data_IF_251058420330
#
_entry.id   IF_251058420330
#
_cell.length_a   1.000
_cell.length_b   1.000
_cell.length_c   1.000
_cell.angle_alpha   90.00
_cell.angle_beta   90.00
_cell.angle_gamma   90.00
#
_symmetry.space_group_name_H-M   'P 1'
#
loop_
_entity.id
_entity.type
_entity.pdbx_description
1 polymer ?
#
# COMPACT_ATOMS: atom_id res chain seq x y z
N UNK A 1 -21.43 -20.91 -2.51
CA UNK A 1 -20.12 -19.96 -3.10
C UNK A 1 -19.72 -19.65 -1.84
N UNK A 2 -18.17 -19.54 -1.69
CA UNK A 2 -17.59 -19.48 -0.83
C UNK A 2 -17.31 -17.85 -0.58
N UNK A 3 -17.60 -17.68 0.50
CA UNK A 3 -17.64 -16.16 0.81
C UNK A 3 -16.50 -15.72 1.32
N UNK A 4 -16.37 -14.17 0.52
CA UNK A 4 -14.37 -13.73 1.06
C UNK A 4 -15.05 -12.66 2.30
N UNK A 5 -13.90 -13.27 3.49
CA UNK A 5 -14.40 -12.68 4.50
C UNK A 5 -13.64 -11.48 4.45
N UNK A 6 -13.73 -10.44 4.95
CA UNK A 6 -12.94 -9.17 5.74
C UNK A 6 -13.96 -8.53 6.61
N UNK A 7 -12.51 -8.75 7.81
CA UNK A 7 -12.65 -8.60 9.37
C UNK A 7 -12.54 -6.56 9.26
N UNK A 8 -13.00 -5.89 10.07
CA UNK A 8 -12.41 -4.77 10.56
C UNK A 8 -12.49 -4.52 11.64
N UNK A 9 -11.56 -4.10 12.71
CA UNK A 9 -11.41 -4.03 14.02
C UNK A 9 -11.21 -2.36 14.20
N UNK A 10 -12.23 -2.28 15.20
CA UNK A 10 -11.44 -0.45 16.12
C UNK A 10 -9.99 -1.13 16.92
N UNK A 11 -9.63 -0.23 16.70
CA UNK A 11 -7.81 0.12 17.52
C UNK A 11 -8.74 0.53 18.94
N UNK A 12 -8.30 -0.55 20.16
CA UNK A 12 -8.43 -0.29 21.15
C UNK A 12 -7.01 0.75 21.92
N UNK A 13 -6.57 0.26 23.03
CA UNK A 13 -5.59 1.08 23.68
C UNK A 13 -4.43 0.34 22.93
N UNK A 14 -4.33 -0.67 21.86
CA UNK A 14 -2.93 -0.98 21.32
C UNK A 14 -3.12 -1.45 20.01
N UNK A 15 -2.74 -1.03 19.35
CA UNK A 15 -2.91 -1.64 17.36
C UNK A 15 -2.44 -3.08 17.89
N UNK A 16 -1.30 -3.71 18.12
CA UNK A 16 -1.03 -4.47 17.87
C UNK A 16 -1.94 -5.97 18.14
N UNK A 17 -3.06 -5.72 19.11
CA UNK A 17 -3.78 -6.58 19.34
C UNK A 17 -4.85 -6.35 18.51
N UNK A 18 -5.27 -5.40 18.03
CA UNK A 18 -5.93 -4.99 16.53
C UNK A 18 -6.11 -5.58 15.46
N UNK A 19 -5.05 -5.56 15.28
CA UNK A 19 -3.99 -5.96 14.39
C UNK A 19 -3.91 -7.87 14.27
N UNK A 20 -3.77 -8.15 15.62
CA UNK A 20 -4.49 -9.98 15.80
C UNK A 20 -5.47 -10.17 15.56
N UNK A 21 -6.52 -9.57 16.66
CA UNK A 21 -7.93 -9.74 16.23
C UNK A 21 -8.51 -9.41 14.96
N UNK A 22 -7.80 -8.79 13.98
CA UNK A 22 -8.63 -8.53 12.94
C UNK A 22 -7.85 -9.51 11.76
N UNK A 23 -6.55 -10.35 11.78
CA UNK A 23 -6.05 -11.03 11.19
C UNK A 23 -6.78 -12.89 12.04
N UNK A 24 -6.94 -12.86 13.05
CA UNK A 24 -7.86 -14.01 13.39
C UNK A 24 -9.45 -14.23 12.77
N UNK A 25 -9.97 -12.72 13.17
CA UNK A 25 -11.44 -12.97 12.75
C UNK A 25 -11.58 -12.54 10.98
N UNK A 26 -10.36 -12.65 10.19
CA UNK A 26 -10.22 -13.09 9.02
C UNK A 26 -9.96 -14.08 8.51
N UNK A 27 -9.56 -15.60 9.79
CA UNK A 27 -8.45 -16.50 9.48
C UNK A 27 -7.53 -16.81 8.64
N UNK A 28 -6.70 -15.84 9.08
CA UNK A 28 -5.13 -15.51 8.51
C UNK A 28 -4.40 -17.40 8.22
N UNK A 29 -4.54 -18.20 9.33
CA UNK A 29 -3.92 -19.44 9.20
C UNK A 29 -4.34 -20.30 7.97
N UNK A 30 -5.65 -19.93 7.46
CA UNK A 30 -6.26 -21.07 6.24
C UNK A 30 -5.28 -20.12 5.16
N UNK A 31 -4.57 -19.07 4.99
CA UNK A 31 -3.79 -18.47 3.87
C UNK A 31 -2.36 -18.41 3.92
N UNK A 32 -2.00 -19.05 5.62
CA UNK A 32 -0.41 -19.21 4.94
C UNK A 32 0.31 -20.69 5.40
N UNK A 33 1.24 -20.97 4.68
CA UNK A 33 1.61 -22.53 4.92
C UNK A 33 2.38 -22.62 6.29
N UNK A 34 2.41 -23.49 7.00
CA UNK A 34 3.14 -23.97 8.36
C UNK A 34 4.62 -23.86 8.04
N UNK A 35 5.46 -23.13 8.21
CA UNK A 35 6.87 -23.28 7.86
C UNK A 35 7.10 -22.10 7.18
N UNK A 36 6.47 -21.81 6.10
CA UNK A 36 6.90 -21.36 4.83
C UNK A 36 7.50 -20.10 4.94
N UNK A 37 8.39 -20.04 4.13
CA UNK A 37 9.04 -17.97 4.39
C UNK A 37 8.49 -17.21 3.95
N UNK A 38 7.89 -16.17 4.44
CA UNK A 38 6.86 -14.66 4.39
C UNK A 38 8.00 -13.91 4.31
N UNK A 39 7.16 -12.87 2.78
CA UNK A 39 7.60 -11.45 2.86
C UNK A 39 6.73 -10.39 3.53
N UNK A 40 6.89 -9.33 3.86
CA UNK A 40 6.31 -8.37 4.52
C UNK A 40 6.35 -7.40 4.01
N UNK A 41 5.24 -6.70 3.23
CA UNK A 41 5.48 -5.48 2.10
C UNK A 41 4.36 -4.93 2.60
N UNK A 42 5.36 -3.74 3.42
CA UNK A 42 4.70 -2.07 3.66
C UNK A 42 4.63 -1.42 2.49
N UNK A 43 3.69 -0.12 2.69
CA UNK A 43 4.03 0.78 1.78
C UNK A 43 5.05 1.77 2.39
N UNK A 44 6.01 1.96 1.48
CA UNK A 44 7.21 3.04 1.98
C UNK A 44 7.23 3.63 0.50
N UNK A 45 5.93 4.68 0.33
CA UNK A 45 5.86 5.12 -1.09
C UNK A 45 6.13 6.69 -0.56
N UNK A 46 6.64 6.70 0.32
CA UNK A 46 7.26 8.13 0.40
C UNK A 46 8.60 8.20 1.76
N UNK A 47 9.18 9.02 1.28
CA UNK A 47 10.52 9.46 1.86
C UNK A 47 10.60 10.73 3.00
N UNK A 48 9.71 11.25 2.45
CA UNK A 48 9.52 12.36 3.49
C UNK A 48 8.26 12.03 4.73
N UNK A 49 8.50 11.70 5.49
CA UNK A 49 7.61 11.05 6.89
C UNK A 49 6.47 11.91 6.86
N UNK A 50 5.46 11.07 6.67
CA UNK A 50 4.18 11.69 6.90
C UNK A 50 3.32 10.55 7.27
N UNK A 51 2.66 10.72 8.39
CA UNK A 51 2.14 9.78 9.10
C UNK A 51 0.51 9.67 7.64
N UNK A 52 0.01 7.86 7.55
CA UNK A 52 -0.85 7.49 6.53
C UNK A 52 -0.58 7.48 5.32
N UNK A 53 1.12 7.76 5.05
CA UNK A 53 1.51 8.23 3.27
C UNK A 53 2.20 6.60 3.44
N UNK A 54 2.45 6.35 4.60
CA UNK A 54 3.44 4.95 4.78
C UNK A 54 3.03 4.09 5.74
N UNK A 55 3.28 2.87 6.34
CA UNK A 55 2.40 1.49 6.68
C UNK A 55 3.16 1.94 8.34
N UNK A 56 2.73 2.06 8.98
CA UNK A 56 2.73 1.92 11.09
C UNK A 56 3.58 1.00 10.92
N UNK A 57 4.40 1.20 11.91
CA UNK A 57 5.37 0.37 12.79
C UNK A 57 4.54 -0.64 13.25
N UNK A 58 3.69 0.02 14.01
CA UNK A 58 2.59 -0.79 14.92
C UNK A 58 1.91 -2.02 14.43
N UNK A 59 1.58 -1.65 13.32
CA UNK A 59 0.81 -2.63 12.49
C UNK A 59 1.63 -3.65 11.74
N UNK A 60 3.18 -3.41 11.37
CA UNK A 60 4.03 -4.36 11.25
C UNK A 60 4.43 -5.23 11.96
N UNK A 61 4.31 -4.78 13.39
CA UNK A 61 4.89 -5.45 14.62
C UNK A 61 3.54 -6.26 15.57
N UNK A 62 2.44 -5.78 15.11
CA UNK A 62 1.33 -6.66 15.14
C UNK A 62 1.57 -7.93 14.32
N UNK A 63 1.70 -7.57 12.79
CA UNK A 63 1.29 -8.57 11.93
C UNK A 63 2.37 -10.02 12.44
N UNK A 64 3.88 -9.37 12.81
CA UNK A 64 4.91 -10.31 13.04
C UNK A 64 4.60 -10.95 14.57
N UNK A 65 4.28 -10.52 15.38
CA UNK A 65 4.00 -11.00 16.86
C UNK A 65 2.48 -11.86 16.63
N UNK A 66 1.78 -11.86 15.20
CA UNK A 66 0.58 -12.55 14.95
C UNK A 66 1.11 -14.20 14.39
N UNK A 67 2.20 -13.80 13.67
CA UNK A 67 2.70 -15.17 12.53
C UNK A 67 3.97 -15.73 13.08
N UNK A 68 4.67 -14.79 13.66
CA UNK A 68 6.40 -15.22 13.54
C UNK A 68 6.39 -16.79 14.36
N UNK A 69 5.47 -17.88 15.22
CA UNK A 69 5.55 -18.61 15.75
C UNK A 69 4.98 -19.98 14.46
N UNK A 70 4.41 -19.38 13.17
CA UNK A 70 3.39 -20.35 12.55
C UNK A 70 4.57 -20.29 11.28
N UNK A 71 5.41 -19.19 10.69
CA UNK A 71 6.14 -18.86 9.73
C UNK A 71 7.59 -18.92 9.56
N UNK A 72 8.61 -19.48 8.70
CA UNK A 72 9.35 -19.95 8.64
C UNK A 72 10.44 -18.51 8.89
N UNK A 73 11.21 -18.09 8.06
CA UNK A 73 11.78 -16.32 7.80
C UNK A 73 10.83 -15.97 7.19
N UNK A 74 11.17 -14.47 8.30
CA UNK A 74 10.49 -13.43 8.12
C UNK A 74 11.00 -12.33 7.02
N UNK A 75 10.58 -11.86 5.87
CA UNK A 75 11.83 -11.29 5.14
C UNK A 75 10.57 -9.53 5.17
N UNK A 76 11.24 -7.77 5.42
CA UNK A 76 10.46 -6.91 5.28
C UNK A 76 11.37 -6.83 4.11
N UNK A 77 9.99 -6.14 2.81
CA UNK A 77 10.56 -6.11 1.70
C UNK A 77 10.16 -4.58 0.84
N UNK A 78 10.63 -4.16 0.40
CA UNK A 78 10.20 -2.70 -1.05
C UNK A 78 11.20 -2.25 -1.75
N UNK A 79 10.72 -2.04 -2.99
CA UNK A 79 11.27 -1.02 -4.01
C UNK A 79 11.65 -0.08 -3.53
N UNK A 80 12.75 0.88 -4.44
CA UNK A 80 12.50 2.39 -5.06
C UNK A 80 11.84 2.58 -5.88
N UNK A 81 11.77 3.85 -5.73
CA UNK A 81 10.58 4.71 -7.26
C UNK A 81 11.10 5.83 -7.96
N UNK A 82 10.74 6.06 -8.78
CA UNK A 82 11.29 7.12 -9.62
C UNK A 82 11.75 8.25 -8.37
N UNK A 83 11.26 9.06 -7.71
CA UNK A 83 10.96 10.14 -6.80
C UNK A 83 11.48 9.84 -5.12
N UNK A 84 11.79 8.31 -4.80
CA UNK A 84 11.37 8.03 -3.41
C UNK A 84 12.54 6.64 -3.44
N UNK A 85 13.58 6.81 -2.58
CA UNK A 85 14.14 6.14 -1.75
C UNK A 85 13.93 5.05 -0.98
N UNK A 86 13.52 3.32 -0.76
CA UNK A 86 13.01 2.89 -0.15
C UNK A 86 13.73 2.69 1.43
N UNK A 87 15.16 2.92 1.38
CA UNK A 87 15.93 2.94 3.05
C UNK A 87 15.71 4.06 3.91
N UNK A 88 15.55 5.18 2.87
CA UNK A 88 15.25 6.35 3.50
C UNK A 88 13.85 6.41 4.08
N UNK A 89 12.58 5.79 3.11
CA UNK A 89 11.21 5.73 3.89
C UNK A 89 11.64 4.86 5.03
N UNK A 90 12.07 3.69 5.19
CA UNK A 90 12.66 2.79 5.97
C UNK A 90 12.83 3.56 7.71
N UNK A 91 14.20 3.80 7.19
CA UNK A 91 15.07 4.66 8.56
C UNK A 91 13.93 5.68 9.19
N UNK A 92 13.24 6.70 8.38
CA UNK A 92 12.55 7.49 8.79
C UNK A 92 11.04 7.29 9.30
N UNK A 93 10.49 5.83 8.94
CA UNK A 93 9.22 5.60 9.67
C UNK A 93 9.67 4.41 10.64
N UNK A 94 11.03 4.47 11.19
CA UNK A 94 11.59 3.29 12.15
C UNK A 94 11.21 2.15 11.83
N UNK A 95 10.65 1.47 10.93
CA UNK A 95 10.28 0.18 10.14
C UNK A 95 12.22 -0.67 10.51
N UNK A 96 13.24 0.62 9.92
CA UNK A 96 14.74 -0.37 10.92
C UNK A 96 14.82 -0.80 12.01
N UNK A 97 14.43 0.01 12.88
CA UNK A 97 14.54 -0.30 14.54
C UNK A 97 13.36 -1.29 14.58
N UNK A 98 12.39 -1.74 14.05
CA UNK A 98 11.50 -2.92 14.07
C UNK A 98 12.31 -4.29 14.03
N UNK A 99 12.83 -4.27 11.95
CA UNK A 99 13.68 -5.24 11.67
C UNK A 99 14.52 -5.59 12.72
N UNK A 100 15.69 -5.01 13.32
CA UNK A 100 16.55 -5.54 14.20
C UNK A 100 15.80 -6.04 15.68
N UNK A 101 14.54 -5.45 16.02
CA UNK A 101 14.41 -5.97 17.14
C UNK A 101 13.66 -6.90 16.60
N UNK A 102 12.95 -7.87 15.48
CA UNK A 102 12.50 -8.90 15.72
C UNK A 102 13.62 -9.49 14.78
N UNK A 103 14.21 -9.70 14.15
CA UNK A 103 15.17 -9.91 13.49
C UNK A 103 14.99 -10.74 12.15
N UNK A 104 13.91 -9.50 11.26
CA UNK A 104 13.46 -9.54 10.18
C UNK A 104 14.66 -8.99 8.97
N UNK A 105 14.76 -9.93 8.25
CA UNK A 105 15.48 -9.71 6.57
C UNK A 105 15.27 -8.11 5.96
N UNK A 106 15.69 -7.26 6.11
CA UNK A 106 15.28 -6.53 5.12
C UNK A 106 15.91 -6.39 3.83
N UNK A 107 15.38 -6.65 2.57
CA UNK A 107 15.59 -6.84 1.21
C UNK A 107 14.65 -5.46 0.48
N UNK A 108 16.24 -4.57 -0.22
CA UNK A 108 15.54 -3.91 -1.11
C UNK A 108 15.49 -4.45 -2.66
N UNK A 109 14.16 -4.83 -2.71
CA UNK A 109 13.30 -5.61 -3.89
C UNK A 109 14.25 -5.29 -5.81
N UNK A 110 14.51 -3.70 -5.58
CA UNK A 110 15.03 -3.06 -6.47
C UNK A 110 16.50 -3.34 -7.05
N UNK A 111 17.06 -4.17 -5.85
CA UNK A 111 18.77 -4.58 -6.25
C UNK A 111 18.72 -5.85 -6.28
N UNK A 112 17.10 -6.90 -5.80
CA UNK A 112 17.58 -8.39 -6.58
C UNK A 112 17.10 -8.90 -7.79
N UNK A 113 17.92 -9.99 -8.14
CA UNK A 113 17.48 -10.66 -9.02
C UNK A 113 16.15 -10.44 -9.78
N UNK A 114 15.77 -10.40 -10.95
CA UNK A 114 14.14 -10.03 -11.53
C UNK A 114 14.23 -11.23 -12.37
N UNK A 115 13.12 -12.17 -12.27
CA UNK A 115 12.69 -12.64 -13.73
C UNK A 115 11.79 -12.24 -14.20
N UNK A 116 11.17 -12.90 -15.70
CA UNK A 116 10.37 -12.34 -16.39
C UNK A 116 9.30 -13.60 -15.99
N UNK A 117 7.80 -13.39 -15.66
CA UNK A 117 7.16 -14.02 -15.49
C UNK A 117 6.08 -13.81 -16.64
N UNK A 118 5.60 -15.12 -17.56
CA UNK A 118 3.99 -14.95 -18.54
C UNK A 118 2.78 -14.54 -17.28
N UNK A 119 2.05 -14.11 -18.14
CA UNK A 119 0.63 -13.56 -17.31
C UNK A 119 0.08 -14.33 -18.09
N UNK A 120 -0.69 -15.56 -17.56
CA UNK A 120 -2.20 -16.14 -17.97
C UNK A 120 -3.21 -14.87 -18.21
N UNK A 121 -3.36 -15.32 -19.90
CA UNK A 121 -4.90 -13.74 -19.94
C UNK A 121 -4.74 -12.70 -19.46
N UNK A 122 -3.42 -12.09 -19.88
CA UNK A 122 -2.94 -10.53 -19.82
C UNK A 122 -3.98 -9.49 -20.32
N UNK A 123 -4.30 -8.77 -19.19
CA UNK A 123 -5.27 -7.76 -19.97
C UNK A 123 -4.39 -6.70 -20.29
N UNK A 124 -2.89 -6.43 -19.79
CA UNK A 124 -2.30 -5.16 -20.28
C UNK A 124 -0.75 -5.89 -20.29
N UNK A 125 -0.09 -6.62 -19.16
CA UNK A 125 1.20 -7.03 -19.79
C UNK A 125 1.51 -8.48 -19.81
N UNK A 126 1.39 -8.76 -21.14
CA UNK A 126 1.97 -10.01 -21.17
C UNK A 126 2.89 -11.31 -20.74
N UNK A 127 3.55 -9.81 -19.70
CA UNK A 127 4.89 -10.60 -19.09
C UNK A 127 4.98 -9.43 -18.25
N UNK A 128 5.34 -9.40 -16.95
CA UNK A 128 6.04 -9.04 -15.95
C UNK A 128 7.31 -9.37 -14.91
N UNK A 129 8.20 -8.56 -14.90
CA UNK A 129 9.59 -8.13 -14.31
C UNK A 129 9.06 -8.57 -13.14
N UNK A 130 9.15 -9.40 -11.87
CA UNK A 130 9.19 -9.35 -10.75
C UNK A 130 10.58 -10.24 -9.43
N UNK A 131 10.72 -9.90 -8.78
CA UNK A 131 12.14 -10.53 -7.80
C UNK A 131 12.00 -11.44 -7.53
N UNK A 132 13.05 -12.16 -7.52
CA UNK A 132 12.92 -13.77 -7.81
C UNK A 132 12.48 -14.01 -6.44
N UNK A 133 12.55 -13.40 -4.92
CA UNK A 133 12.25 -13.49 -4.23
C UNK A 133 10.84 -13.87 -3.88
N UNK A 134 10.06 -12.86 -4.15
CA UNK A 134 8.52 -13.11 -4.25
C UNK A 134 7.88 -14.24 -4.71
N UNK A 135 8.47 -14.64 -5.46
CA UNK A 135 8.17 -16.17 -6.46
C UNK A 135 8.34 -17.04 -5.50
N UNK A 136 9.44 -17.46 -4.46
CA UNK A 136 9.88 -18.27 -3.66
C UNK A 136 9.50 -18.01 -2.10
N UNK A 137 8.69 -17.49 -2.14
CA UNK A 137 8.47 -17.38 -0.61
C UNK A 137 6.47 -16.89 -0.90
N UNK A 138 5.95 -16.87 0.41
CA UNK A 138 4.30 -16.42 0.51
C UNK A 138 4.66 -14.78 0.64
N UNK A 139 3.26 -13.74 0.54
CA UNK A 139 3.43 -12.54 0.82
C UNK A 139 2.64 -12.03 1.49
N UNK A 140 2.63 -11.09 2.42
CA UNK A 140 1.64 -10.47 3.31
C UNK A 140 1.72 -8.59 2.71
N UNK A 141 0.62 -8.47 2.29
CA UNK A 141 0.76 -7.00 1.54
C UNK A 141 0.03 -5.88 3.27
N UNK A 142 0.97 -4.97 3.56
CA UNK A 142 0.47 -4.63 4.63
C UNK A 142 0.28 -2.72 3.69
N UNK A 143 -0.92 -2.57 3.12
CA UNK A 143 -0.92 -0.90 2.38
C UNK A 143 -1.77 0.03 3.15
N UNK A 144 -1.52 1.11 3.24
CA UNK A 144 -1.97 1.87 4.29
C UNK A 144 -3.25 2.38 2.90
N UNK A 145 -5.06 2.48 4.04
CA UNK A 145 -5.59 3.26 3.60
C UNK A 145 -5.67 4.50 2.95
N UNK A 146 -5.65 4.81 1.71
CA UNK A 146 -5.87 6.29 1.33
C UNK A 146 -6.42 6.88 -0.53
N UNK A 147 -6.19 8.03 -0.21
CA UNK A 147 -6.74 8.24 -1.47
C UNK A 147 -5.76 8.21 -3.06
N UNK A 148 -6.18 8.34 -3.53
CA UNK A 148 -5.18 8.05 -4.86
C UNK A 148 -5.34 8.89 -6.56
N UNK A 149 -4.44 9.78 -7.08
CA UNK A 149 -5.18 11.21 -7.75
C UNK A 149 -5.33 9.80 -9.32
N UNK A 150 -4.51 8.74 -9.55
CA UNK A 150 -4.92 8.44 -10.59
C UNK A 150 -5.45 7.16 -10.30
N UNK A 151 -6.11 6.27 -9.47
CA UNK A 151 -6.79 5.40 -8.98
C UNK A 151 -7.77 5.56 -8.74
N UNK A 152 -8.14 6.66 -8.04
CA UNK A 152 -9.20 6.78 -6.51
C UNK A 152 -8.70 6.28 -5.64
N UNK A 153 -7.82 5.68 -5.27
CA UNK A 153 -7.97 5.28 -4.05
C UNK A 153 -6.78 3.97 -4.19
N UNK A 154 -5.80 4.00 -2.86
CA UNK A 154 -4.44 3.14 -2.74
C UNK A 154 -5.25 1.91 -1.93
N UNK A 155 -4.78 0.72 -1.72
CA UNK A 155 -5.22 -0.06 -1.33
C UNK A 155 -4.19 -1.47 -1.53
N UNK A 156 -4.64 -2.82 -0.81
CA UNK A 156 -3.77 -4.14 -1.44
C UNK A 156 -3.32 -4.58 -2.35
N UNK A 157 -4.56 -4.19 -3.42
CA UNK A 157 -4.27 -4.79 -5.24
C UNK A 157 -3.00 -3.35 -5.49
N UNK A 158 -3.31 -2.46 -5.32
CA UNK A 158 -2.29 -1.36 -5.75
C UNK A 158 -0.88 -1.34 -4.98
N UNK A 159 -1.12 -1.23 -3.79
CA UNK A 159 0.27 -1.70 -3.04
C UNK A 159 1.58 -2.47 -3.84
N UNK A 160 0.86 -3.80 -4.98
CA UNK A 160 1.65 -4.56 -5.26
C UNK A 160 2.32 -3.78 -6.29
N UNK A 161 2.35 -2.65 -7.03
CA UNK A 161 3.33 -2.14 -7.92
C UNK A 161 4.27 -1.49 -7.22
N UNK A 162 4.73 -1.72 -5.68
CA UNK A 162 5.94 -1.30 -5.19
C UNK A 162 6.74 -2.75 -5.51
N UNK A 163 6.27 -3.85 -6.00
CA UNK A 163 7.33 -4.98 -6.83
C UNK A 163 7.85 -4.97 -8.18
N UNK A 164 7.09 -3.49 -8.72
CA UNK A 164 7.88 -3.39 -9.74
C UNK A 164 9.47 -3.14 -10.05
N UNK A 165 9.85 -3.42 -11.43
CA UNK A 165 11.21 -2.35 -11.34
C UNK A 165 10.98 -0.78 -11.64
N UNK A 166 12.04 -0.29 -11.42
CA UNK A 166 11.89 1.15 -11.18
C UNK A 166 11.33 2.28 -12.32
N UNK A 167 11.55 1.33 -13.48
CA UNK A 167 10.63 2.06 -14.89
C UNK A 167 8.82 1.68 -15.07
N UNK A 168 8.85 1.35 -13.80
CA UNK A 168 7.08 1.07 -13.65
C UNK A 168 6.32 2.29 -14.15
N UNK A 169 6.64 3.26 -14.17
CA UNK A 169 6.18 4.50 -14.30
C UNK A 169 5.59 4.73 -16.01
N UNK A 170 6.23 3.46 -16.46
CA UNK A 170 5.80 3.04 -18.33
C UNK A 170 4.78 3.16 -18.42
N UNK A 171 4.17 1.93 -17.15
CA UNK A 171 3.11 1.22 -16.98
C UNK A 171 1.63 2.71 -16.64
N UNK A 172 1.58 3.33 -16.56
CA UNK A 172 0.55 4.31 -15.90
C UNK A 172 -0.77 4.63 -16.89
N UNK A 173 -0.15 4.53 -17.71
CA UNK A 173 -1.15 4.80 -18.98
C UNK A 173 -2.22 3.13 -18.89
N UNK A 174 -1.81 1.89 -18.54
CA UNK A 174 -2.48 0.68 -18.57
C UNK A 174 -2.44 0.63 -17.37
N UNK A 175 -2.71 0.93 -15.65
CA UNK A 175 -2.15 0.89 -14.97
C UNK A 175 -3.36 -0.34 -14.36
N UNK A 176 -4.62 0.15 -14.30
CA UNK A 176 -5.72 -0.92 -14.19
C UNK A 176 -5.38 -2.89 -14.40
N UNK A 177 -5.31 -2.95 -15.52
CA UNK A 177 -5.41 -3.58 -16.27
C UNK A 177 -3.77 -4.53 -15.92
N UNK A 178 -2.26 -3.99 -15.72
CA UNK A 178 -0.96 -3.97 -15.16
C UNK A 178 -1.83 -4.54 -14.01
N UNK A 179 -2.15 -4.01 -13.13
CA UNK A 179 -2.47 -4.00 -11.48
C UNK A 179 -3.05 -5.55 -11.59
N UNK A 180 -3.86 -6.20 -12.44
CA UNK A 180 -4.56 -7.14 -12.49
C UNK A 180 -3.88 -8.37 -12.65
N UNK A 181 -2.82 -8.02 -13.83
CA UNK A 181 -1.87 -8.79 -14.19
C UNK A 181 -0.59 -9.04 -13.42
N UNK A 182 -0.40 -8.11 -12.17
CA UNK A 182 0.71 -8.23 -11.01
C UNK A 182 -0.11 -8.66 -9.80
N UNK A 183 -0.88 -8.74 -9.79
CA UNK A 183 -1.62 -9.61 -8.82
C UNK A 183 -1.60 -10.44 -8.89
N UNK A 184 -2.34 -11.42 -10.46
CA UNK A 184 -2.21 -12.61 -10.63
C UNK A 184 -0.38 -13.46 -10.78
N UNK A 185 0.25 -12.47 -10.57
CA UNK A 185 2.05 -12.99 -10.73
C UNK A 185 1.99 -13.08 -9.37
N UNK A 186 1.86 -12.14 -8.58
CA UNK A 186 2.67 -12.36 -7.41
C UNK A 186 1.55 -12.96 -6.10
N UNK A 187 0.30 -12.89 -6.60
CA UNK A 187 -0.27 -13.42 -5.70
C UNK A 187 -0.51 -13.70 -4.09
N UNK A 188 -0.04 -12.18 -3.44
CA UNK A 188 -0.25 -12.19 -2.03
C UNK A 188 -1.50 -13.00 -1.30
N UNK A 189 -1.25 -13.74 -0.31
CA UNK A 189 -1.51 -14.58 0.12
C UNK A 189 -2.60 -13.96 1.11
N UNK A 190 -2.18 -13.06 1.99
CA UNK A 190 -3.16 -12.42 2.73
C UNK A 190 -2.71 -10.96 3.00
N UNK A 191 -3.73 -9.93 3.26
CA UNK A 191 -2.77 -8.22 3.20
C UNK A 191 -4.21 -7.86 4.66
N UNK A 192 -3.14 -6.94 5.82
CA UNK A 192 -3.81 -6.04 6.63
C UNK A 192 -3.57 -4.60 6.54
N UNK A 193 -4.45 -4.12 5.98
CA UNK A 193 -4.37 -2.85 5.65
C UNK A 193 -4.43 -1.55 7.45
N UNK A 194 -3.34 -0.79 7.02
CA UNK A 194 -3.56 -0.04 8.55
C UNK A 194 -4.06 1.45 7.61
N UNK A 195 -5.06 1.18 8.26
CA UNK A 195 -6.43 2.16 8.76
C UNK A 195 -6.42 2.61 9.90
N UNK A 196 -5.12 2.76 10.34
CA UNK A 196 -5.14 3.61 11.91
C UNK A 196 -4.79 5.49 11.92
N UNK A 197 -3.87 5.52 10.72
CA UNK A 197 -3.62 7.02 10.32
C UNK A 197 -3.73 7.03 8.60
N UNK A 198 -4.74 7.09 7.88
CA UNK A 198 -5.46 7.19 6.73
C UNK A 198 -4.69 8.77 6.14
N UNK A 199 -4.90 8.61 4.76
CA UNK A 199 -4.45 9.96 4.16
C UNK A 199 -5.33 10.21 2.99
N UNK A 200 -6.05 11.54 3.10
CA UNK A 200 -7.22 12.14 1.83
C UNK A 200 -6.31 13.35 1.25
N UNK A 201 -7.04 13.33 0.59
CA UNK A 201 -6.95 14.72 -0.47
C UNK A 201 -6.12 14.07 -1.72
N UNK A 202 -4.74 14.98 -2.19
CA UNK A 202 -3.88 14.62 -3.53
C UNK A 202 -2.91 13.73 -2.27
N UNK A 203 -3.30 12.83 -2.67
CA UNK A 203 -2.38 11.21 -2.28
C UNK A 203 -2.11 10.95 -3.36
N UNK A 204 -0.91 9.99 -3.49
CA UNK A 204 -0.42 9.28 -2.22
C UNK A 204 0.43 9.97 -1.53
N UNK A 205 1.06 11.32 -1.96
CA UNK A 205 1.99 12.07 -1.34
C UNK A 205 1.56 13.24 -0.72
N UNK A 206 0.82 14.43 -1.68
CA UNK A 206 1.13 15.32 -0.67
C UNK A 206 -0.54 15.82 -0.38
N UNK A 207 -0.93 14.75 0.61
CA UNK A 207 -2.46 14.42 1.01
C UNK A 207 -2.13 14.99 2.21
N UNK A 208 -3.76 14.97 2.70
CA UNK A 208 -3.64 15.15 4.76
C UNK A 208 -3.72 14.09 5.76
N UNK A 209 -3.53 13.51 6.44
CA UNK A 209 -3.65 12.63 7.50
C UNK A 209 -5.21 12.77 7.77
N UNK A 210 -5.09 11.46 7.85
CA UNK A 210 -6.88 11.32 8.91
C UNK A 210 -6.69 9.91 9.44
N UNK A 211 -6.93 10.07 11.19
CA UNK A 211 -7.27 9.35 11.60
C UNK A 211 -8.40 8.79 11.97
N UNK A 212 -8.32 7.07 11.70
CA UNK A 212 -10.07 6.50 11.25
C UNK A 212 -10.10 5.17 12.66
N UNK A 213 -8.99 5.13 13.25
CA UNK A 213 -8.82 4.13 14.47
C UNK A 213 -9.18 3.11 14.16
N UNK A 214 -9.13 2.25 12.61
CA UNK A 214 -9.24 0.97 12.08
C UNK A 214 -7.69 -0.19 11.57
N UNK A 215 -7.75 -1.71 11.84
CA UNK A 215 -7.35 -2.18 11.26
C UNK A 215 -8.70 -3.14 9.93
N UNK A 216 -8.23 -3.17 8.99
CA UNK A 216 -8.52 -4.36 8.15
C UNK A 216 -8.03 -5.43 7.71
N UNK A 217 -8.25 -6.69 7.71
CA UNK A 217 -7.72 -8.14 7.10
C UNK A 217 -8.50 -8.84 6.28
N UNK A 218 -7.80 -9.46 5.15
CA UNK A 218 -8.79 -9.97 4.87
C UNK A 218 -7.85 -11.23 3.60
N UNK A 219 -8.26 -12.11 3.17
CA UNK A 219 -7.01 -13.23 2.05
C UNK A 219 -7.79 -13.00 0.75
N UNK A 220 -8.67 -11.94 0.76
CA UNK A 220 -9.08 -11.52 -0.65
C UNK A 220 -8.75 -9.85 -0.72
N UNK A 221 -7.93 -9.61 -2.02
CA UNK A 221 -7.52 -8.44 -1.97
C UNK A 221 -8.73 -7.48 -2.74
N UNK A 222 -9.36 -8.16 -3.21
CA UNK A 222 -10.65 -7.09 -4.00
C UNK A 222 -11.57 -6.82 -3.08
N UNK A 223 -11.76 -7.84 -2.02
CA UNK A 223 -12.93 -7.69 -1.10
C UNK A 223 -12.54 -6.26 -0.27
N UNK A 224 -11.40 -6.35 -0.13
CA UNK A 224 -11.01 -6.03 1.71
C UNK A 224 -10.32 -4.21 0.31
N UNK A 225 -9.99 -4.05 -0.81
CA UNK A 225 -10.32 -2.89 -1.33
C UNK A 225 -11.80 -1.83 -1.38
N UNK A 226 -12.51 -3.03 -1.84
CA UNK A 226 -13.69 -2.88 -1.91
C UNK A 226 -14.65 -2.17 -0.68
N UNK A 227 -14.34 -3.15 0.03
CA UNK A 227 -14.70 -2.35 1.38
C UNK A 227 -13.83 -1.12 2.15
N UNK A 228 -13.05 -1.04 1.75
CA UNK A 228 -12.17 0.13 2.24
C UNK A 228 -12.77 1.08 1.09
N UNK A 229 -13.27 1.30 -0.05
CA UNK A 229 -13.45 1.99 -1.29
C UNK A 229 -14.96 2.71 -0.22
N UNK A 230 -15.93 1.85 0.14
CA UNK A 230 -16.79 2.41 0.90
C UNK A 230 -16.78 2.94 2.07
N UNK A 231 -15.85 2.42 2.54
CA UNK A 231 -15.31 3.18 4.25
C UNK A 231 -14.98 4.78 3.69
N UNK A 232 -14.39 5.22 2.85
CA UNK A 232 -13.84 5.98 2.14
C UNK A 232 -14.79 7.16 1.37
N UNK A 233 -16.47 6.36 1.07
CA UNK A 233 -17.15 6.89 1.02
C UNK A 233 -17.18 7.09 -0.83
N UNK A 234 -16.58 5.94 -1.60
CA UNK A 234 -16.50 5.72 -2.82
C UNK A 234 -17.35 4.50 -2.90
N UNK A 235 -17.71 4.56 -4.24
CA UNK A 235 -18.36 3.25 -5.12
C UNK A 235 -17.26 2.62 -5.37
N UNK A 236 -17.25 1.26 -5.10
CA UNK A 236 -16.45 0.37 -5.36
C UNK A 236 -16.36 0.08 -6.84
N UNK A 237 -17.38 -0.18 -7.40
CA UNK A 237 -17.76 -0.21 -9.29
C UNK A 237 -17.42 0.84 -10.41
N UNK A 238 -17.15 1.87 -9.31
CA UNK A 238 -16.50 2.86 -10.48
C UNK A 238 -14.75 3.21 -10.24
N UNK A 239 -14.21 2.44 -9.54
CA UNK A 239 -12.69 2.05 -9.40
C UNK A 239 -12.22 1.18 -10.34
N UNK A 240 -11.45 1.18 -11.44
CA UNK A 240 -11.17 0.72 -12.53
C UNK A 240 -10.46 -0.71 -12.21
N UNK A 241 -9.32 -0.30 -11.44
CA UNK A 241 -8.70 -1.35 -10.67
C UNK A 241 -8.96 -2.46 -9.59
N UNK A 242 -10.36 -2.11 -8.98
CA UNK A 242 -10.98 -3.15 -8.11
C UNK A 242 -11.87 -3.92 -8.87
N UNK A 243 -12.60 -3.27 -10.09
CA UNK A 243 -13.47 -3.72 -11.09
C UNK A 243 -12.28 -5.04 -11.78
N UNK A 244 -11.61 -4.27 -12.49
CA UNK A 244 -10.48 -5.42 -13.40
C UNK A 244 -10.09 -6.67 -12.70
N UNK A 245 -9.70 -5.99 -11.24
CA UNK A 245 -9.24 -7.54 -10.44
C UNK A 245 -10.14 -8.41 -10.26
N UNK A 246 -11.43 -8.07 -10.21
CA UNK A 246 -12.70 -9.09 -9.61
C UNK A 246 -12.98 -9.65 -11.25
N UNK A 247 -13.07 -9.04 -12.11
CA UNK A 247 -13.43 -9.42 -13.19
C UNK A 247 -12.64 -10.64 -14.17
N UNK A 248 -11.14 -11.22 -13.53
CA UNK A 248 -9.92 -11.40 -13.48
C UNK A 248 -10.38 -12.77 -12.59
N UNK A 249 -11.29 -12.47 -11.88
CA UNK A 249 -11.41 -13.47 -10.88
C UNK A 249 -10.45 -13.69 -10.05
N UNK A 250 -9.29 -12.59 -9.13
CA UNK A 250 -8.54 -12.56 -8.44
C UNK A 250 -8.88 -12.21 -6.70
N UNK A 251 -10.46 -12.39 -6.93
CA UNK A 251 -11.36 -11.66 -5.31
C UNK A 251 -12.43 -11.36 -6.18
N UNK A 252 -13.60 -10.79 -5.01
CA UNK A 252 -15.01 -10.43 -5.36
C UNK A 252 -14.97 -8.92 -5.01
N UNK A 253 -15.53 -8.13 -5.58
CA UNK A 253 -16.02 -6.87 -5.67
C UNK A 253 -17.22 -6.93 -5.05
N UNK A 254 -18.16 -7.76 -5.12
CA UNK A 254 -19.94 -7.89 -5.00
C UNK A 254 -19.63 -7.92 -3.13
N UNK A 255 -20.60 -7.30 -2.94
CA UNK A 255 -21.00 -7.09 -1.46
C UNK A 255 -22.10 -7.70 -0.85
N UNK A 256 -22.47 -8.81 -1.50
CA UNK A 256 -23.80 -10.21 -1.07
C UNK A 256 -22.14 -11.04 -1.06
N UNK A 257 -21.23 -11.22 -1.81
CA UNK A 257 -20.59 -12.27 -1.48
C UNK A 257 -18.86 -11.89 -0.65
N UNK A 258 -19.37 -10.86 0.05
CA UNK A 258 -18.61 -10.36 1.22
C UNK A 258 -18.99 -10.25 2.41
N UNK A 259 -18.28 -11.30 3.25
CA UNK A 259 -18.53 -11.46 4.79
C UNK A 259 -18.19 -10.35 5.83
N UNK A 260 -18.54 -9.75 6.32
CA UNK A 260 -17.92 -8.77 7.38
C UNK A 260 -17.94 -9.22 8.45
N UNK A 261 -16.97 -9.03 8.97
CA UNK A 261 -16.26 -9.57 10.64
C UNK A 261 -16.18 -8.05 11.36
N UNK A 262 -17.06 -7.61 12.05
CA UNK A 262 -16.57 -6.40 12.97
C UNK A 262 -17.78 -5.13 13.13
N UNK A 263 -17.68 -3.95 13.28
CA UNK A 263 -18.46 -2.87 13.40
C UNK A 263 -18.88 -2.73 11.77
N UNK A 264 -20.74 -2.69 11.80
CA UNK A 264 -20.69 -1.92 10.17
C UNK A 264 -20.48 -1.12 9.22
N UNK A 265 -20.44 -1.29 8.65
CA UNK A 265 -19.25 0.40 7.30
C UNK A 265 -20.42 1.58 7.86
N UNK A 266 -21.97 1.18 7.85
CA UNK A 266 -22.61 2.55 7.86
C UNK A 266 -22.32 2.96 9.27
N UNK A 267 -21.69 2.58 10.11
CA UNK A 267 -21.43 3.59 11.67
C UNK A 267 -20.02 3.84 11.54
N UNK A 268 -18.97 3.42 10.31
CA UNK A 268 -17.81 3.35 10.39
C UNK A 268 -17.43 4.59 8.80
N UNK A 269 -18.43 4.53 8.11
CA UNK A 269 -17.67 5.12 6.46
C UNK A 269 -17.77 6.54 6.88
N UNK A 270 -16.45 7.21 6.58
CA UNK A 270 -16.73 8.72 5.85
C UNK A 270 -16.20 9.16 5.27
N UNK A 271 -17.03 10.33 4.60
CA UNK A 271 -16.30 10.85 3.03
C UNK A 271 -14.82 11.21 3.03
N UNK A 272 -14.07 11.10 2.44
CA UNK A 272 -13.01 11.01 2.33
C UNK A 272 -12.82 12.05 1.05
N UNK A 273 -11.55 13.31 1.19
CA UNK A 273 -11.52 14.54 0.59
C UNK A 273 -10.89 13.47 -0.72
N UNK A 274 -11.56 13.55 -2.21
CA UNK A 274 -11.14 12.89 -3.40
C UNK A 274 -10.09 13.56 -3.89
N UNK A 275 -8.47 12.77 -3.77
CA UNK A 275 -7.61 13.46 -5.00
C UNK A 275 -7.75 13.88 -5.83
N UNK A 276 -7.47 15.48 -6.00
CA UNK A 276 -7.55 16.30 -7.43
C UNK A 276 -6.84 15.81 -8.55
N UNK A 277 -7.02 15.83 -9.97
CA UNK A 277 -5.74 16.07 -11.21
C UNK A 277 -5.84 17.53 -11.35
N UNK A 278 -3.88 17.53 -10.52
CA UNK A 278 -3.61 18.97 -10.76
C UNK A 278 -3.13 19.19 -12.52
N UNK A 279 -3.13 20.36 -12.21
CA UNK A 279 -2.62 20.73 -13.96
C UNK A 279 -1.12 19.80 -14.46
N UNK A 280 -0.72 19.31 -13.73
CA UNK A 280 0.70 18.41 -13.88
C UNK A 280 0.34 17.21 -14.58
N UNK A 281 -0.80 16.81 -13.61
CA UNK A 281 -1.35 15.28 -13.69
C UNK A 281 -1.82 15.46 -15.17
N UNK A 282 -2.60 15.96 -15.82
CA UNK A 282 -3.82 15.99 -16.95
C UNK A 282 -2.25 16.37 -17.94
N UNK A 283 -1.28 17.07 -17.66
CA UNK A 283 -0.48 17.57 -18.98
C UNK A 283 0.23 16.30 -19.04
N UNK A 284 1.01 15.68 -18.23
CA UNK A 284 1.15 14.23 -17.84
C UNK A 284 0.46 13.47 -18.98
N UNK A 285 -0.81 12.97 -18.34
CA UNK A 285 -1.80 11.88 -19.39
C UNK A 285 -2.13 12.51 -20.75
N UNK A 286 -2.28 13.51 -20.92
CA UNK A 286 -2.02 14.23 -22.40
C UNK A 286 -0.58 14.04 -23.71
N UNK A 287 0.28 14.06 -22.32
CA UNK A 287 1.74 13.89 -23.29
C UNK A 287 2.24 12.25 -23.11
N UNK A 288 1.50 11.29 -22.15
CA UNK A 288 1.18 10.41 -22.51
C UNK A 288 0.57 9.54 -23.40
N UNK A 289 -0.10 10.09 -23.94
CA UNK A 289 -1.33 10.20 -24.94
C UNK A 289 -1.13 10.04 -26.58
N UNK A 290 0.01 11.19 -26.32
CA UNK A 290 0.68 12.17 -27.39
C UNK A 290 1.88 11.10 -28.45
N UNK A 291 1.93 11.46 -29.68
CA UNK A 291 3.00 10.82 -29.91
C UNK A 291 4.88 11.12 -29.91
N UNK A 292 4.84 12.29 -28.89
CA UNK A 292 5.58 12.58 -28.52
C UNK A 292 6.26 11.74 -26.85
N UNK A 293 5.41 10.98 -26.45
CA UNK A 293 5.44 10.20 -25.34
C UNK A 293 6.60 9.32 -25.13
N UNK A 294 7.36 8.70 -25.86
CA UNK A 294 8.14 8.29 -26.19
C UNK A 294 9.49 8.61 -25.78
N UNK A 295 9.68 10.16 -26.44
CA UNK A 295 10.29 11.44 -26.34
C UNK A 295 10.42 11.89 -24.75
N UNK A 296 9.35 12.27 -24.32
CA UNK A 296 9.55 12.62 -22.83
C UNK A 296 9.52 12.06 -21.86
N UNK A 297 9.33 10.43 -21.81
CA UNK A 297 9.48 9.77 -20.50
C UNK A 297 10.31 8.77 -20.58
N UNK A 298 11.05 8.60 -21.62
CA UNK A 298 12.31 7.54 -21.78
C UNK A 298 13.38 8.65 -22.45
N UNK A 299 14.19 9.94 -21.78
CA UNK A 299 14.99 10.49 -22.31
C UNK A 299 15.28 11.62 -20.72
N UNK A 300 16.28 12.14 -21.06
CA UNK A 300 16.74 12.98 -19.72
C UNK A 300 15.44 13.95 -19.79
N UNK A 301 14.32 14.18 -21.04
CA UNK A 301 13.40 15.41 -20.16
C UNK A 301 12.61 14.94 -19.00
N UNK A 302 12.74 13.29 -19.12
CA UNK A 302 11.89 12.88 -17.57
C UNK A 302 12.92 13.08 -16.29
N UNK A 303 13.88 13.11 -16.38
CA UNK A 303 15.01 12.91 -15.26
C UNK A 303 15.15 14.78 -14.50
N UNK A 304 14.50 15.35 -16.07
CA UNK A 304 14.42 17.30 -15.62
C UNK A 304 13.26 17.51 -14.71
N UNK A 305 11.86 16.53 -15.38
CA UNK A 305 10.42 16.35 -14.31
C UNK A 305 9.96 16.05 -13.27
N UNK A 306 11.14 15.13 -13.42
CA UNK A 306 11.34 14.02 -11.88
C UNK A 306 12.03 15.23 -10.68
N UNK A 307 13.06 15.60 -11.28
CA UNK A 307 13.55 16.63 -10.55
C UNK A 307 12.81 17.79 -10.17
N UNK A 308 11.95 18.51 -11.05
CA UNK A 308 10.60 19.61 -10.94
C UNK A 308 9.90 19.20 -9.89
N UNK A 309 9.43 17.80 -10.23
CA UNK A 309 8.40 17.51 -9.42
C UNK A 309 8.99 17.14 -7.59
N UNK A 310 10.46 16.70 -7.51
CA UNK A 310 10.96 16.51 -6.16
C UNK A 310 11.07 18.06 -5.74
N UNK A 311 11.69 19.30 -6.21
CA UNK A 311 11.36 20.26 -5.82
C UNK A 311 9.59 20.74 -5.06
N UNK A 312 8.75 20.38 -6.16
CA UNK A 312 7.66 20.59 -5.92
C UNK A 312 6.97 20.28 -4.33
N UNK A 313 7.54 18.89 -4.61
CA UNK A 313 7.16 18.03 -3.10
C UNK A 313 7.88 18.63 -2.23
N UNK A 314 9.30 19.33 -1.86
CA UNK A 314 10.21 19.74 -1.35
C UNK A 314 9.79 20.87 -0.77
N UNK A 315 8.78 21.90 -1.62
CA UNK A 315 7.98 23.10 -1.30
C UNK A 315 6.95 22.80 -0.53
N UNK A 316 5.85 21.89 -1.07
CA UNK A 316 4.96 21.73 -0.89
C UNK A 316 5.16 21.18 1.34
N UNK A 317 6.33 20.07 1.40
CA UNK A 317 6.45 19.75 2.32
C UNK A 317 7.38 20.54 3.78
N UNK A 318 8.09 21.49 3.15
CA UNK A 318 8.35 22.16 4.19
C UNK A 318 8.07 23.50 4.29
N UNK A 319 8.18 23.86 2.96
CA UNK A 319 7.35 25.71 3.55
C UNK A 319 5.66 25.94 3.53
N UNK A 320 5.03 24.53 2.53
CA UNK A 320 3.48 24.55 2.30
C UNK A 320 3.00 23.29 3.75
N UNK A 321 2.00 22.75 3.69
CA UNK A 321 1.10 21.78 4.98
C UNK A 321 1.75 21.09 5.72
N UNK A 322 2.66 20.18 4.58
CA UNK A 322 3.14 18.94 4.81
C UNK A 322 4.08 18.59 6.25
N UNK A 323 4.95 19.29 6.64
CA UNK A 323 4.99 19.51 8.26
C UNK A 323 4.69 20.05 9.22
N UNK A 324 3.36 20.58 9.08
CA UNK A 324 2.36 20.97 10.01
C UNK A 324 1.28 19.98 9.91
N UNK A 325 1.33 18.87 8.65
CA UNK A 325 0.22 18.16 9.11
C UNK A 325 0.98 16.92 10.02
N UNK A 326 2.02 16.19 9.86
CA UNK A 326 3.07 15.64 10.53
C UNK A 326 2.92 16.14 11.84
N UNK A 327 3.46 17.03 11.95
CA UNK A 327 3.30 17.30 13.41
C UNK A 327 1.99 17.22 14.22
N UNK A 328 0.60 17.54 13.63
CA UNK A 328 -0.03 17.73 14.22
C UNK A 328 -0.51 15.81 14.69
N UNK A 329 -0.15 15.13 13.81
CA UNK A 329 -0.14 13.42 14.46
C UNK A 329 0.61 13.37 15.24
N UNK A 330 1.85 13.87 15.15
CA UNK A 330 2.84 13.39 16.31
C UNK A 330 2.59 14.29 17.76
N UNK A 331 2.13 15.62 17.64
CA UNK A 331 1.73 15.80 18.81
C UNK A 331 0.50 15.38 19.75
N UNK A 332 -0.70 14.95 18.96
CA UNK A 332 -1.99 15.33 19.04
C UNK A 332 -2.81 13.99 19.10
N UNK A 333 -2.11 12.63 18.76
CA UNK A 333 -2.44 11.69 18.41
C UNK A 333 -1.59 10.79 19.38
N UNK A 334 -1.86 9.21 19.45
CA UNK A 334 -2.06 8.51 20.44
C UNK A 334 -0.69 7.39 20.03
N UNK A 335 -1.03 7.52 18.24
CA UNK A 335 -0.14 7.05 17.18
C UNK A 335 1.46 7.52 17.64
N UNK A 336 1.99 8.91 18.03
CA UNK A 336 2.98 9.44 17.35
C UNK A 336 4.21 8.56 18.50
N UNK A 337 4.08 7.63 19.79
CA UNK A 337 5.42 6.61 20.39
C UNK A 337 6.11 5.80 19.37
N UNK A 338 5.41 5.53 18.34
CA UNK A 338 5.52 4.61 17.50
C UNK A 338 6.48 5.21 16.26
N UNK A 339 6.98 6.42 16.27
CA UNK A 339 7.68 7.11 15.18
C UNK A 339 8.80 7.73 16.26
N UNK A 340 8.92 7.72 17.46
CA UNK A 340 10.08 7.95 18.80
C UNK A 340 11.00 6.94 18.53
N UNK A 341 12.16 7.65 19.01
CA UNK A 341 13.49 6.83 19.37
C UNK A 341 13.33 6.30 20.58
N UNK A 342 13.49 5.17 21.14
CA UNK A 342 14.06 4.68 22.79
C UNK A 342 14.84 5.62 23.15
N UNK A 343 13.89 6.11 24.05
CA UNK A 343 15.02 6.90 24.99
C UNK A 343 15.00 8.61 24.78
N UNK A 344 14.41 8.71 24.10
CA UNK A 344 14.20 10.55 23.79
C UNK A 344 12.94 10.37 24.80
N UNK A 345 13.26 10.99 25.96
CA UNK A 345 12.44 12.07 26.59
C UNK A 345 12.91 13.69 26.34
N UNK A 346 12.00 14.74 26.61
CA UNK A 346 11.91 15.81 26.05
C UNK A 346 13.51 16.71 26.47
#
# INVERSE_FOLDING_TARGET
MSSSTVSLVTVGADVRLAVREAMEAANWRSYLTPGADVCLQPNLGWDRFLPGAVTSPWVVEGVVQTIREHVGRLYLVEADQALVRCELALRQTRLDDLARRYDLQWVNLSREPFTSVEVPDARALPTVRVPELLLRTEMITLPVMKTHNKSTITGALKNQWGCLPQDRHRYHGVLSGALADLNRVLRPRFAVMDATVCLEGNAPKSGRPRIMDLVLASGDLVALDATAATLMGFDPSRIEHIRECAEAALGTADSDQIRLVGPSLETLAVSFEPAHDNLVSRVEMALRRSRLARAVFETAVFDLACYGANLWYWFWYYLGPGRRYRDRILRDSRYAPQWQRPGSRD
#
